data_IF_288184942390
#
_entry.id   IF_288184942390
#
_cell.length_a   1.000
_cell.length_b   1.000
_cell.length_c   1.000
_cell.angle_alpha   90.00
_cell.angle_beta   90.00
_cell.angle_gamma   90.00
#
_symmetry.space_group_name_H-M   'P 1'
#
loop_
_entity.id
_entity.type
_entity.pdbx_description
1 polymer ?
#
# COMPACT_ATOMS: atom_id res chain seq x y z
N UNK A 1 8.01 -24.53 -86.68
CA UNK A 1 8.18 -24.90 -85.47
C UNK A 1 7.09 -24.21 -84.84
N UNK A 2 6.41 -25.47 -84.11
CA UNK A 2 5.65 -25.27 -82.73
C UNK A 2 6.80 -25.66 -81.51
N UNK A 3 6.52 -24.19 -80.58
CA UNK A 3 7.19 -24.60 -78.89
C UNK A 3 5.74 -24.60 -78.35
N UNK A 4 6.01 -25.83 -78.02
CA UNK A 4 5.29 -26.29 -76.73
C UNK A 4 5.07 -25.38 -75.46
N UNK A 5 4.25 -24.41 -74.89
CA UNK A 5 3.95 -23.93 -73.80
C UNK A 5 3.05 -24.79 -72.79
N UNK A 6 3.45 -26.09 -72.42
CA UNK A 6 2.86 -26.74 -71.51
C UNK A 6 2.71 -25.89 -69.94
N UNK A 7 2.00 -24.61 -69.79
CA UNK A 7 1.68 -24.58 -68.67
C UNK A 7 0.69 -25.60 -67.65
N UNK A 8 1.50 -26.40 -67.06
CA UNK A 8 0.93 -27.58 -65.71
C UNK A 8 0.69 -26.44 -64.87
N UNK A 9 -1.34 -25.67 -64.96
CA UNK A 9 -2.07 -25.51 -63.79
C UNK A 9 -2.77 -26.22 -63.21
N UNK A 10 -1.88 -26.76 -62.01
CA UNK A 10 -2.86 -27.94 -61.33
C UNK A 10 -3.99 -27.26 -60.37
N UNK A 11 -5.14 -27.52 -60.51
CA UNK A 11 -5.99 -27.04 -59.67
C UNK A 11 -6.08 -27.51 -58.28
N UNK A 12 -5.69 -26.67 -57.43
CA UNK A 12 -5.75 -26.04 -56.11
C UNK A 12 -7.51 -26.34 -55.98
N UNK A 13 -7.28 -28.25 -55.04
CA UNK A 13 -8.61 -28.68 -54.81
C UNK A 13 -8.95 -28.20 -53.24
N UNK A 14 -8.23 -27.34 -52.74
CA UNK A 14 -8.48 -27.13 -51.28
C UNK A 14 -8.83 -25.66 -51.27
N UNK A 15 -9.64 -25.51 -49.88
CA UNK A 15 -9.38 -23.84 -49.49
C UNK A 15 -8.19 -23.39 -48.46
N UNK A 16 -7.38 -24.72 -48.11
CA UNK A 16 -6.33 -24.25 -47.30
C UNK A 16 -5.02 -24.36 -48.56
N UNK A 17 -4.99 -24.55 -49.51
CA UNK A 17 -3.89 -24.22 -50.58
C UNK A 17 -3.80 -23.32 -50.93
N UNK A 18 -5.47 -22.87 -51.29
CA UNK A 18 -5.62 -21.50 -51.78
C UNK A 18 -5.46 -20.11 -50.54
N UNK A 19 -5.58 -20.46 -49.27
CA UNK A 19 -5.20 -19.64 -48.37
C UNK A 19 -3.81 -19.16 -48.47
N UNK A 20 -3.11 -20.23 -48.91
CA UNK A 20 -1.74 -20.81 -48.76
C UNK A 20 -0.82 -20.07 -49.71
N UNK A 21 -1.43 -20.56 -50.97
CA UNK A 21 -0.82 -19.31 -52.03
C UNK A 21 -1.18 -18.35 -51.76
N UNK A 22 -2.33 -17.43 -51.45
CA UNK A 22 -2.16 -16.23 -51.18
C UNK A 22 -1.61 -15.66 -49.95
N UNK A 23 -1.27 -16.24 -48.83
CA UNK A 23 -0.16 -15.36 -47.61
C UNK A 23 1.05 -15.63 -48.55
N UNK A 24 1.31 -17.12 -49.33
CA UNK A 24 2.74 -16.56 -50.05
C UNK A 24 3.00 -15.48 -50.94
N UNK A 25 1.96 -15.48 -51.36
CA UNK A 25 2.27 -14.25 -52.78
C UNK A 25 1.86 -12.99 -52.20
N UNK A 26 1.62 -12.67 -50.74
CA UNK A 26 1.23 -11.33 -50.29
C UNK A 26 1.95 -10.99 -48.90
N UNK A 27 3.00 -12.58 -49.29
CA UNK A 27 4.04 -12.57 -47.50
C UNK A 27 4.38 -11.26 -46.73
N UNK A 28 4.91 -10.17 -47.90
CA UNK A 28 5.58 -9.07 -47.06
C UNK A 28 4.95 -8.19 -46.64
N UNK A 29 3.67 -7.97 -47.02
CA UNK A 29 2.47 -7.16 -46.76
C UNK A 29 2.25 -8.02 -45.29
N UNK A 30 1.96 -9.23 -45.28
CA UNK A 30 1.75 -9.95 -43.87
C UNK A 30 2.71 -9.65 -42.99
N UNK A 31 3.48 -9.48 -42.94
CA UNK A 31 4.69 -9.91 -42.35
C UNK A 31 4.61 -7.98 -41.54
N UNK A 32 4.60 -6.93 -42.65
CA UNK A 32 4.85 -5.86 -42.63
C UNK A 32 3.31 -5.63 -41.11
N UNK A 33 2.84 -6.30 -41.55
CA UNK A 33 0.67 -6.43 -40.75
C UNK A 33 1.08 -6.79 -39.31
N UNK A 34 2.17 -7.63 -39.34
CA UNK A 34 2.02 -8.88 -37.93
C UNK A 34 2.98 -8.26 -37.40
N UNK A 35 4.30 -7.11 -37.46
CA UNK A 35 5.27 -6.74 -37.16
C UNK A 35 4.90 -5.28 -36.15
N UNK A 36 3.83 -4.90 -37.22
CA UNK A 36 3.49 -3.51 -36.57
C UNK A 36 2.15 -3.80 -35.56
N UNK A 37 1.76 -5.31 -36.09
CA UNK A 37 0.75 -5.56 -34.21
C UNK A 37 1.34 -6.26 -33.73
N UNK A 38 2.31 -6.85 -33.81
CA UNK A 38 3.52 -7.22 -32.62
C UNK A 38 3.94 -6.02 -31.51
N UNK A 39 4.07 -5.15 -32.15
CA UNK A 39 4.80 -4.08 -31.52
C UNK A 39 3.90 -3.36 -30.56
N UNK A 40 2.53 -3.27 -31.17
CA UNK A 40 1.40 -2.40 -30.45
C UNK A 40 1.39 -3.55 -29.79
N UNK A 41 1.20 -5.01 -29.57
CA UNK A 41 0.55 -5.77 -27.97
C UNK A 41 1.62 -5.84 -27.00
N UNK A 42 3.16 -6.19 -27.92
CA UNK A 42 4.29 -5.37 -27.05
C UNK A 42 3.89 -4.28 -25.88
N UNK A 43 3.77 -3.16 -26.36
CA UNK A 43 3.64 -1.90 -25.61
C UNK A 43 2.36 -1.97 -25.03
N UNK A 44 1.15 -2.96 -25.25
CA UNK A 44 0.16 -2.48 -24.30
C UNK A 44 0.28 -3.66 -23.31
N UNK A 45 0.85 -4.51 -23.50
CA UNK A 45 1.32 -5.65 -22.51
C UNK A 45 2.46 -5.46 -21.52
N UNK A 46 2.98 -4.54 -22.01
CA UNK A 46 3.97 -3.64 -21.21
C UNK A 46 3.72 -2.92 -20.08
N UNK A 47 2.59 -1.90 -20.72
CA UNK A 47 2.30 -0.85 -19.92
C UNK A 47 1.34 -1.10 -19.01
N UNK A 48 0.16 -2.63 -19.27
CA UNK A 48 -0.62 -3.00 -18.43
C UNK A 48 0.49 -3.45 -17.37
N UNK A 49 1.76 -4.64 -17.34
CA UNK A 49 2.59 -5.36 -16.85
C UNK A 49 2.95 -4.79 -15.62
N UNK A 50 3.64 -3.24 -16.25
CA UNK A 50 4.15 -2.42 -15.18
C UNK A 50 3.26 -1.91 -13.99
N UNK A 51 2.01 -1.40 -15.13
CA UNK A 51 0.80 -0.99 -14.08
C UNK A 51 0.38 -1.82 -12.62
N UNK A 52 -0.06 -2.88 -13.32
CA UNK A 52 -0.06 -3.85 -12.20
C UNK A 52 1.07 -4.59 -11.00
N UNK A 53 2.76 -4.53 -11.24
CA UNK A 53 3.69 -4.52 -10.43
C UNK A 53 3.39 -3.08 -9.24
N UNK A 54 3.18 -2.09 -10.21
CA UNK A 54 3.25 -0.74 -9.46
C UNK A 54 1.89 -0.99 -7.91
N UNK A 55 0.87 -1.45 -8.60
CA UNK A 55 -0.17 -1.29 -7.62
C UNK A 55 -0.35 -2.47 -6.74
N UNK A 56 -0.09 -3.64 -7.21
CA UNK A 56 1.07 -4.72 -6.18
C UNK A 56 1.41 -3.72 -5.10
N UNK A 57 2.65 -3.56 -5.33
CA UNK A 57 3.42 -3.32 -4.61
C UNK A 57 3.57 -1.74 -3.81
N UNK A 58 2.05 -1.19 -4.01
CA UNK A 58 1.70 0.17 -3.42
C UNK A 58 0.47 -0.70 -2.35
N UNK A 59 0.11 -1.99 -2.81
CA UNK A 59 -0.89 -2.16 -1.68
C UNK A 59 -0.45 -2.55 -0.92
N UNK A 60 0.73 -3.71 -1.14
CA UNK A 60 1.74 -4.93 -0.10
C UNK A 60 2.31 -3.10 1.20
N UNK A 61 2.86 -2.55 0.75
CA UNK A 61 3.60 -1.29 1.64
C UNK A 61 2.16 -0.43 2.11
N UNK A 62 1.27 -0.90 1.83
CA UNK A 62 -0.27 0.01 2.70
C UNK A 62 -0.61 -0.66 3.52
N UNK A 63 -0.72 -2.43 3.12
CA UNK A 63 -1.04 -3.11 4.19
C UNK A 63 0.16 -3.45 5.01
N UNK A 64 1.53 -3.60 4.83
CA UNK A 64 2.74 -3.32 6.01
C UNK A 64 2.36 -1.87 7.15
N UNK A 65 1.96 -1.11 6.13
CA UNK A 65 1.99 0.66 7.54
C UNK A 65 0.59 0.28 8.00
N UNK A 66 -0.64 0.23 7.85
CA UNK A 66 -1.91 0.18 8.26
C UNK A 66 -2.14 -0.70 8.97
N UNK A 67 -1.03 -2.14 8.24
CA UNK A 67 -1.76 -3.61 8.97
C UNK A 67 -3.21 -3.99 8.01
N UNK A 68 -3.91 -4.73 8.92
CA UNK A 68 -4.88 -5.85 8.08
C UNK A 68 -6.34 -4.76 8.71
N UNK A 69 -6.42 -3.43 8.61
CA UNK A 69 -6.80 -2.46 9.15
C UNK A 69 -8.01 -2.16 7.90
N UNK A 70 -9.37 -2.31 7.45
CA UNK A 70 -10.26 -2.06 6.18
C UNK A 70 -10.79 -0.90 6.06
N UNK A 71 -10.72 -0.65 7.37
CA UNK A 71 -11.58 0.58 7.94
C UNK A 71 -11.64 1.62 9.24
N UNK A 72 -11.60 2.37 9.41
CA UNK A 72 -11.28 3.49 10.27
C UNK A 72 -12.51 4.22 10.76
N UNK A 73 -13.23 3.88 12.28
CA UNK A 73 -14.61 4.96 12.51
C UNK A 73 -13.62 6.02 13.78
N UNK A 74 -13.46 7.45 12.84
CA UNK A 74 -12.94 8.17 13.84
C UNK A 74 -13.97 9.37 14.45
N UNK A 75 -14.18 9.18 15.40
CA UNK A 75 -15.16 10.20 16.10
C UNK A 75 -14.45 11.75 16.32
N UNK A 76 -15.22 12.77 16.76
CA UNK A 76 -14.58 13.83 17.17
C UNK A 76 -14.41 13.93 18.79
N UNK A 77 -15.25 13.62 19.75
CA UNK A 77 -14.59 12.89 20.62
C UNK A 77 -14.55 11.44 20.88
N UNK A 78 -14.00 11.05 22.16
CA UNK A 78 -13.59 9.55 22.52
C UNK A 78 -14.82 8.68 22.29
N UNK A 79 -15.08 7.42 22.24
CA UNK A 79 -16.18 6.79 21.94
C UNK A 79 -15.77 6.14 23.41
N UNK A 80 -16.75 5.78 24.16
CA UNK A 80 -17.38 5.10 25.18
C UNK A 80 -17.14 3.90 25.21
N UNK A 81 -16.53 2.72 26.11
CA UNK A 81 -16.17 1.13 25.69
C UNK A 81 -17.24 0.91 25.11
N UNK A 82 -18.50 0.82 25.84
CA UNK A 82 -19.74 0.03 25.64
C UNK A 82 -20.47 0.40 24.58
N UNK A 83 -20.15 1.59 23.34
CA UNK A 83 -19.98 1.90 22.32
C UNK A 83 -19.39 0.84 21.40
N UNK A 84 -18.24 0.79 21.45
CA UNK A 84 -17.51 -0.45 20.62
C UNK A 84 -17.96 -1.77 20.63
N UNK A 85 -18.41 -1.78 21.97
CA UNK A 85 -18.93 -3.63 22.56
C UNK A 85 -20.25 -3.64 21.55
N UNK A 86 -21.24 -2.83 21.63
CA UNK A 86 -22.37 -2.53 21.02
C UNK A 86 -22.59 -2.61 19.19
N UNK A 87 -21.35 -1.84 18.93
CA UNK A 87 -21.11 -2.03 17.45
C UNK A 87 -20.73 -3.39 17.29
N UNK A 88 -19.73 -3.85 18.07
CA UNK A 88 -19.04 -5.14 17.63
C UNK A 88 -20.01 -6.32 17.28
N UNK A 89 -21.30 -6.21 18.71
CA UNK A 89 -22.14 -7.56 18.63
C UNK A 89 -23.11 -7.06 17.76
N UNK A 90 -22.99 -5.94 17.05
CA UNK A 90 -24.43 -5.66 16.17
C UNK A 90 -24.03 -6.04 14.60
N UNK A 91 -22.19 -6.18 14.67
CA UNK A 91 -21.59 -6.06 13.59
C UNK A 91 -21.50 -7.85 13.49
N UNK A 92 -21.52 -8.26 14.18
CA UNK A 92 -21.23 -9.59 14.47
C UNK A 92 -22.78 -10.50 13.74
N UNK A 93 -23.81 -9.79 14.20
CA UNK A 93 -25.23 -10.42 14.20
C UNK A 93 -25.45 -10.45 12.30
N UNK A 94 -25.15 -9.39 12.07
CA UNK A 94 -25.38 -9.23 10.32
C UNK A 94 -24.40 -9.73 9.50
N UNK A 95 -22.92 -10.10 9.97
CA UNK A 95 -22.25 -11.05 9.17
C UNK A 95 -22.30 -12.49 9.30
N UNK A 96 -23.46 -12.74 10.10
CA UNK A 96 -23.61 -14.32 10.19
C UNK A 96 -24.90 -14.50 9.11
N UNK A 97 -24.88 -13.92 8.65
CA UNK A 97 -26.24 -14.83 7.35
C UNK A 97 -25.94 -14.56 6.01
N UNK A 98 -24.27 -14.56 5.66
CA UNK A 98 -23.67 -14.55 4.27
C UNK A 98 -22.48 -15.01 3.94
N UNK A 99 -21.56 -14.96 4.76
CA UNK A 99 -20.23 -15.45 4.36
C UNK A 99 -19.87 -16.16 5.74
N UNK A 100 -19.38 -16.98 5.71
CA UNK A 100 -17.98 -17.71 6.71
C UNK A 100 -16.73 -17.87 6.80
N UNK A 101 -16.29 -16.55 6.00
CA UNK A 101 -15.01 -16.32 5.63
C UNK A 101 -14.49 -15.06 6.45
N UNK A 102 -15.42 -14.19 6.44
CA UNK A 102 -14.66 -12.08 6.71
C UNK A 102 -15.33 -12.34 8.66
N UNK A 103 -14.08 -13.34 8.92
CA UNK A 103 -14.33 -12.47 10.56
C UNK A 103 -13.81 -11.39 10.80
N UNK A 104 -14.31 -10.39 10.51
CA UNK A 104 -14.13 -8.83 10.64
C UNK A 104 -13.95 -7.98 11.99
N UNK A 105 -13.01 -8.17 12.83
CA UNK A 105 -12.73 -8.08 14.31
C UNK A 105 -12.97 -6.19 14.59
N UNK A 106 -13.71 -5.89 15.48
CA UNK A 106 -13.85 -4.32 15.74
C UNK A 106 -12.73 -4.39 16.78
N UNK A 107 -11.44 -3.50 16.42
CA UNK A 107 -11.20 -3.00 17.68
C UNK A 107 -10.84 -1.61 18.30
N UNK A 108 -11.11 -1.10 19.70
CA UNK A 108 -11.25 -0.12 19.66
C UNK A 108 -9.50 0.29 19.88
N UNK A 109 -9.21 1.17 19.61
CA UNK A 109 -7.98 2.09 19.40
C UNK A 109 -7.75 3.52 19.91
N UNK A 110 -7.00 4.15 20.45
CA UNK A 110 -6.33 5.62 20.87
C UNK A 110 -5.79 5.90 19.71
N UNK A 111 -5.66 7.09 19.68
CA UNK A 111 -4.49 7.36 17.97
C UNK A 111 -4.45 8.72 18.65
N UNK A 112 -3.32 9.38 19.08
CA UNK A 112 -3.00 10.61 19.48
C UNK A 112 -1.54 10.77 18.79
N UNK A 113 -1.34 11.93 18.99
CA UNK A 113 -0.44 12.52 18.18
C UNK A 113 0.91 13.12 19.26
N UNK A 114 2.72 12.33 19.48
CA UNK A 114 2.95 13.00 20.68
C UNK A 114 3.92 13.26 20.10
N UNK A 115 5.14 13.68 20.78
CA UNK A 115 6.80 13.91 20.87
C UNK A 115 7.20 13.41 21.61
N UNK A 116 8.10 12.33 21.17
CA UNK A 116 9.22 11.41 21.99
C UNK A 116 10.50 12.13 21.61
N UNK A 117 11.13 12.15 22.98
CA UNK A 117 11.98 13.14 23.70
C UNK A 117 13.09 12.41 24.30
N UNK A 118 14.44 12.46 23.99
CA UNK A 118 14.95 11.60 24.31
C UNK A 118 15.81 12.96 25.49
N UNK A 119 16.07 12.85 27.45
CA UNK A 119 15.92 13.36 28.43
C UNK A 119 18.06 13.79 28.05
N UNK A 120 18.35 14.67 28.18
CA UNK A 120 19.51 14.96 28.38
C UNK A 120 20.19 14.64 29.38
N UNK A 121 20.76 13.75 28.71
CA UNK A 121 22.13 13.21 29.78
C UNK A 121 23.55 13.46 29.50
N UNK A 122 24.33 14.40 30.26
CA UNK A 122 25.81 14.80 30.26
C UNK A 122 26.32 14.99 28.16
N UNK A 123 25.44 16.46 28.14
CA UNK A 123 26.23 16.83 26.91
C UNK A 123 25.76 16.68 25.59
N UNK A 124 25.02 15.30 25.71
CA UNK A 124 24.42 15.10 24.25
C UNK A 124 23.29 15.80 23.85
N UNK A 125 23.41 16.25 22.63
CA UNK A 125 22.19 16.76 21.93
C UNK A 125 20.61 16.62 22.17
N UNK A 126 19.64 17.10 22.71
CA UNK A 126 18.07 16.71 22.67
C UNK A 126 17.98 16.05 21.25
N UNK A 127 17.56 14.79 21.34
CA UNK A 127 16.55 14.51 19.96
C UNK A 127 15.23 14.56 20.27
N UNK A 128 14.36 14.93 19.38
CA UNK A 128 12.72 15.19 19.55
C UNK A 128 12.40 14.48 18.38
N UNK A 129 11.33 13.73 18.23
CA UNK A 129 10.64 13.01 16.77
C UNK A 129 9.29 13.34 17.66
N UNK A 130 8.43 13.58 16.30
CA UNK A 130 7.16 13.30 16.42
C UNK A 130 6.43 11.74 16.04
N UNK A 131 5.89 11.20 16.80
CA UNK A 131 4.93 10.04 16.44
C UNK A 131 3.99 10.03 17.04
N UNK A 132 3.21 8.92 16.73
CA UNK A 132 2.10 8.49 16.75
C UNK A 132 1.97 7.22 17.93
N UNK A 133 1.26 7.34 19.16
CA UNK A 133 0.84 7.09 19.99
C UNK A 133 -0.38 6.01 19.82
N UNK A 134 -0.18 4.48 19.28
CA UNK A 134 -1.42 3.72 19.07
C UNK A 134 -1.71 2.78 20.66
N UNK A 135 -2.81 3.35 21.18
CA UNK A 135 -3.30 2.44 22.22
C UNK A 135 -4.60 1.34 21.68
N UNK A 136 -3.82 -0.23 22.47
CA UNK A 136 -4.76 -0.75 21.83
C UNK A 136 -4.85 -1.62 22.79
N UNK A 137 -6.04 -2.51 23.11
CA UNK A 137 -6.24 -3.84 23.88
C UNK A 137 -5.30 -5.24 23.14
N UNK A 138 -5.50 -4.90 22.19
CA UNK A 138 -5.30 -6.20 21.41
C UNK A 138 -4.87 -6.08 20.06
N UNK A 139 -3.03 -5.60 19.87
CA UNK A 139 -2.46 -5.19 19.09
C UNK A 139 -2.21 -6.48 18.06
N UNK A 140 -2.06 -7.53 18.21
CA UNK A 140 -2.53 -8.54 17.39
C UNK A 140 -3.17 -8.60 16.87
N UNK A 141 -4.72 -8.25 16.78
CA UNK A 141 -5.89 -8.17 15.98
C UNK A 141 -5.56 -7.43 15.00
N UNK A 142 -4.89 -6.14 14.97
CA UNK A 142 -4.68 -5.52 14.25
C UNK A 142 -3.38 -5.79 12.72
N UNK A 143 -3.07 -7.59 12.81
CA UNK A 143 -2.42 -8.07 11.85
C UNK A 143 -1.19 -7.08 12.17
N UNK A 144 -0.29 -6.80 12.49
CA UNK A 144 0.92 -6.01 12.83
C UNK A 144 1.72 -7.47 13.48
N UNK A 145 3.00 -7.48 12.47
CA UNK A 145 4.03 -8.43 13.70
C UNK A 145 4.26 -7.54 14.86
N UNK A 146 4.04 -7.34 15.93
CA UNK A 146 4.66 -6.76 16.69
C UNK A 146 4.86 -8.38 17.86
N UNK A 147 5.71 -8.01 18.19
CA UNK A 147 6.67 -9.44 19.30
C UNK A 147 5.83 -8.88 20.43
N UNK A 148 5.15 -10.07 21.05
CA UNK A 148 4.33 -9.86 22.61
C UNK A 148 5.71 -9.55 23.79
N UNK A 149 5.81 -8.63 24.29
CA UNK A 149 6.85 -8.28 24.81
C UNK A 149 6.11 -8.21 26.42
N UNK A 150 6.79 -9.13 27.19
CA UNK A 150 6.44 -9.26 28.83
C UNK A 150 6.39 -8.30 29.64
N UNK A 151 7.70 -7.05 29.34
CA UNK A 151 8.27 -6.02 29.90
C UNK A 151 6.74 -4.71 29.81
N UNK A 152 6.73 -4.56 30.98
CA UNK A 152 6.43 -3.02 31.36
C UNK A 152 6.66 -1.82 30.91
N UNK A 153 6.39 -1.60 29.32
CA UNK A 153 6.98 -0.61 28.90
C UNK A 153 6.48 -0.05 27.81
N UNK A 154 7.08 0.71 26.82
CA UNK A 154 6.56 1.77 25.67
C UNK A 154 7.08 0.92 24.57
N UNK A 155 6.97 0.29 23.68
CA UNK A 155 6.84 0.29 22.64
C UNK A 155 7.22 0.99 21.39
N UNK A 156 8.59 1.01 20.88
CA UNK A 156 8.81 1.99 19.81
C UNK A 156 9.00 1.32 18.65
N UNK A 157 8.92 2.31 17.19
CA UNK A 157 9.12 1.85 15.71
C UNK A 157 11.03 1.80 16.12
N UNK A 158 11.67 0.40 15.28
CA UNK A 158 12.67 0.59 14.85
C UNK A 158 13.26 1.96 14.62
N UNK A 159 12.61 2.75 13.57
CA UNK A 159 13.14 3.80 13.08
C UNK A 159 12.99 5.35 14.08
N UNK A 160 12.06 5.02 15.28
CA UNK A 160 12.08 6.03 15.94
C UNK A 160 13.68 6.30 17.13
N UNK A 161 13.76 4.63 16.95
CA UNK A 161 15.01 4.04 17.48
C UNK A 161 16.28 4.93 17.28
N UNK A 162 16.29 4.64 15.80
CA UNK A 162 17.18 5.15 15.48
C UNK A 162 17.37 6.61 14.91
N UNK A 163 16.15 7.40 14.84
CA UNK A 163 16.37 8.46 15.12
C UNK A 163 16.64 9.01 16.42
N UNK A 164 16.45 8.69 17.21
CA UNK A 164 16.83 8.83 18.42
C UNK A 164 17.65 8.60 19.24
N UNK A 165 18.46 7.51 18.60
CA UNK A 165 19.44 7.08 18.84
C UNK A 165 19.50 6.26 20.17
N UNK A 166 18.29 5.78 20.21
CA UNK A 166 17.89 5.07 21.94
C UNK A 166 18.14 3.35 22.03
N UNK A 167 18.11 2.93 23.27
CA UNK A 167 18.87 1.36 23.48
C UNK A 167 17.47 1.22 24.19
N UNK A 168 17.31 -0.23 24.04
CA UNK A 168 16.13 -0.81 25.32
C UNK A 168 16.52 -0.60 26.34
N UNK A 169 15.73 0.37 27.47
CA UNK A 169 16.03 0.56 28.72
C UNK A 169 16.70 1.64 28.78
N UNK A 170 16.74 2.55 27.77
CA UNK A 170 16.89 4.08 27.82
C UNK A 170 15.24 4.57 28.81
N UNK A 171 15.44 5.50 29.42
CA UNK A 171 14.46 6.55 29.57
C UNK A 171 13.82 7.07 28.67
N UNK A 172 12.57 7.60 28.13
CA UNK A 172 11.93 8.56 27.18
C UNK A 172 10.55 9.85 28.00
N UNK A 173 10.96 10.30 27.36
CA UNK A 173 9.93 11.34 27.67
C UNK A 173 8.70 11.40 26.93
N UNK A 174 7.65 10.82 26.94
CA UNK A 174 6.78 10.98 26.13
C UNK A 174 6.13 12.26 25.94
N UNK A 175 5.63 13.33 25.25
CA UNK A 175 4.68 15.23 25.69
C UNK A 175 3.73 14.45 24.63
N UNK A 176 2.83 14.38 25.15
CA UNK A 176 1.25 14.65 24.21
C UNK A 176 1.19 16.01 23.63
N UNK A 177 1.09 16.28 22.84
CA UNK A 177 0.87 17.36 22.08
C UNK A 177 -1.01 17.67 22.06
N UNK A 178 -1.27 18.64 23.19
CA UNK A 178 -2.71 19.38 22.26
C UNK A 178 -2.72 19.53 21.00
N UNK A 179 -4.10 18.79 20.23
CA UNK A 179 -3.92 19.68 18.93
C UNK A 179 -4.34 21.28 19.05
N UNK A 180 -3.48 21.92 18.86
CA UNK A 180 -3.27 23.56 18.67
C UNK A 180 -4.45 23.72 17.86
N UNK A 181 -5.25 24.45 17.52
CA UNK A 181 -6.68 24.81 17.20
C UNK A 181 -5.88 25.93 15.88
N UNK A 182 -4.93 26.39 16.22
CA UNK A 182 -4.25 27.63 15.68
C UNK A 182 -3.17 26.93 14.50
N UNK A 183 -3.86 27.49 13.37
CA UNK A 183 -3.03 27.59 11.95
C UNK A 183 -1.86 27.72 11.94
N UNK A 184 -0.78 27.14 11.37
CA UNK A 184 0.46 27.63 11.10
C UNK A 184 0.80 29.23 10.58
N UNK A 185 -0.31 29.29 9.62
CA UNK A 185 -0.27 30.61 9.46
C UNK A 185 -0.55 31.99 10.19
N UNK A 186 -1.05 31.70 11.62
CA UNK A 186 -1.30 32.70 12.11
C UNK A 186 -0.01 33.29 12.59
N UNK A 187 -0.17 34.80 12.99
CA UNK A 187 0.96 35.63 13.84
C UNK A 187 1.48 35.41 15.19
N UNK A 188 0.86 34.62 15.89
CA UNK A 188 0.93 34.06 17.20
C UNK A 188 1.22 32.37 16.57
N UNK A 189 1.29 31.58 15.95
CA UNK A 189 1.44 29.98 15.63
C UNK A 189 2.96 29.83 16.05
N UNK A 190 3.12 29.37 17.22
CA UNK A 190 4.52 28.90 17.28
C UNK A 190 5.00 27.97 16.65
N UNK A 191 6.10 28.91 15.68
CA UNK A 191 7.16 27.74 14.29
C UNK A 191 7.43 26.57 15.10
N UNK A 192 6.72 25.34 14.71
CA UNK A 192 7.78 24.09 15.59
C UNK A 192 8.50 24.10 13.88
N UNK A 193 9.57 23.85 14.62
CA UNK A 193 10.66 23.94 13.72
C UNK A 193 11.08 22.34 12.54
N UNK A 194 10.18 22.36 11.89
CA UNK A 194 10.64 21.41 11.17
C UNK A 194 10.14 21.45 9.83
N UNK A 195 10.17 22.81 9.26
CA UNK A 195 10.24 23.21 7.45
C UNK A 195 11.24 22.96 7.23
N UNK A 196 11.46 21.34 6.90
CA UNK A 196 12.73 21.29 5.61
C UNK A 196 12.90 21.51 4.35
N UNK A 197 13.10 23.08 3.96
CA UNK A 197 12.97 23.46 3.03
C UNK A 197 13.80 22.30 2.23
N UNK A 198 13.27 21.77 0.94
CA UNK A 198 13.98 20.95 0.33
C UNK A 198 13.80 21.35 -1.30
N UNK A 199 15.17 22.43 -1.29
CA UNK A 199 15.60 22.80 -2.88
C UNK A 199 15.75 21.84 -3.72
#
# INVERSE_FOLDING_TARGET
MKISLQSTSQPIRSVRGLVICCIRQWALQLVALAATAAVIAVVIGGSLGVGDSIQQGLRRMVSQRIGGIAAVIIGREPFGKQFSERLNASFQQKLDVDSSDCRTDLISAIVVEMTVERPAGGGQSRASAVATLLGCDRPAALLFEIPPSEVKGVQLSQRLVDLLGLKVGDPVILRVNERSAVPSDTPLGRRQGSSRSRR
#
